data_IF_079192819781
#
_entry.id   IF_079192819781
#
_cell.length_a   1.000
_cell.length_b   1.000
_cell.length_c   1.000
_cell.angle_alpha   90.00
_cell.angle_beta   90.00
_cell.angle_gamma   90.00
#
_symmetry.space_group_name_H-M   'P 1'
#
loop_
_entity.id
_entity.type
_entity.pdbx_description
1 polymer ?
#
# COMPACT_ATOMS: atom_id res chain seq x y z
N UNK A 1 24.15 -15.93 22.44
CA UNK A 1 23.35 -15.93 21.97
C UNK A 1 22.99 -14.72 21.07
N UNK A 2 22.76 -15.19 19.45
CA UNK A 2 22.62 -14.58 19.11
C UNK A 2 21.40 -13.41 18.90
N UNK A 3 21.42 -12.12 18.24
CA UNK A 3 20.29 -10.77 18.08
C UNK A 3 19.47 -11.24 17.08
N UNK A 4 18.59 -11.39 17.26
CA UNK A 4 17.23 -11.71 15.80
C UNK A 4 17.16 -10.22 15.41
N UNK A 5 17.70 -9.63 14.29
CA UNK A 5 17.29 -8.76 13.43
C UNK A 5 17.54 -8.92 11.85
N UNK A 6 15.78 -9.28 11.74
CA UNK A 6 14.85 -8.90 10.75
C UNK A 6 14.39 -8.19 10.43
N UNK A 7 15.25 -6.99 10.53
CA UNK A 7 14.68 -5.41 10.20
C UNK A 7 14.92 -6.06 8.47
N UNK A 8 13.80 -6.13 7.57
CA UNK A 8 13.51 -6.06 6.27
C UNK A 8 13.34 -4.46 6.41
N UNK A 9 14.48 -4.15 5.55
CA UNK A 9 14.81 -3.31 5.12
C UNK A 9 14.11 -2.91 4.11
N UNK A 10 12.82 -1.79 4.09
CA UNK A 10 12.00 -1.43 3.27
C UNK A 10 12.12 -0.19 2.47
N UNK A 11 13.69 0.23 2.43
CA UNK A 11 13.80 1.49 2.08
C UNK A 11 13.77 1.31 0.62
N UNK A 12 12.99 1.60 -0.39
CA UNK A 12 12.91 1.13 -1.73
C UNK A 12 11.77 0.63 -2.35
N UNK A 13 11.23 0.41 -1.53
CA UNK A 13 9.31 -0.51 -2.08
C UNK A 13 8.21 0.35 -1.99
N UNK A 14 7.48 0.41 -2.47
CA UNK A 14 6.11 0.80 -2.33
C UNK A 14 5.16 -0.50 -1.27
N UNK A 15 4.66 0.52 -0.89
CA UNK A 15 3.96 -0.29 0.22
C UNK A 15 2.42 0.30 -0.23
N UNK A 16 1.36 -0.55 -0.10
CA UNK A 16 0.01 -0.39 -0.38
C UNK A 16 -1.01 -0.65 0.53
N UNK A 17 -2.23 -0.13 0.83
CA UNK A 17 -3.04 -0.31 1.97
C UNK A 17 -4.42 -0.38 1.12
N UNK A 18 -5.25 -1.32 0.76
CA UNK A 18 -6.76 -1.35 -0.10
C UNK A 18 -7.59 -1.34 1.13
N UNK A 19 -8.50 -0.99 0.77
CA UNK A 19 -9.58 -0.78 1.67
C UNK A 19 -11.05 -0.98 0.65
N UNK A 20 -11.73 -2.25 0.23
CA UNK A 20 -12.39 -2.24 -0.95
C UNK A 20 -13.95 -2.59 0.11
N UNK A 21 -14.91 -1.57 -0.44
CA UNK A 21 -15.94 -1.03 -0.01
C UNK A 21 -17.56 -1.51 -1.00
N UNK A 22 -18.40 -0.91 -1.02
CA UNK A 22 -19.14 -1.20 -1.78
C UNK A 22 -19.37 -0.58 -3.07
N UNK A 23 -19.59 0.62 -3.37
CA UNK A 23 -19.24 1.41 -4.77
C UNK A 23 -18.00 1.81 -5.03
N UNK A 24 -16.93 1.96 -3.70
CA UNK A 24 -15.57 2.91 -4.20
C UNK A 24 -14.99 1.58 -3.40
N UNK A 25 -13.35 1.90 -3.84
CA UNK A 25 -11.89 1.17 -3.28
C UNK A 25 -11.19 2.16 -3.37
N UNK A 26 -10.88 2.41 -1.99
CA UNK A 26 -9.75 3.28 -1.44
C UNK A 26 -8.36 2.46 -1.90
N UNK A 27 -7.27 3.29 -2.00
CA UNK A 27 -6.13 2.79 -2.47
C UNK A 27 -5.42 4.00 -1.46
N UNK A 28 -4.36 3.42 -1.04
CA UNK A 28 -3.30 4.34 -0.63
C UNK A 28 -1.80 3.71 -0.73
N UNK A 29 -1.28 4.38 -1.54
CA UNK A 29 0.59 4.07 -2.01
C UNK A 29 1.43 5.12 -1.10
N UNK A 30 2.24 4.41 -0.40
CA UNK A 30 3.28 4.70 -0.11
C UNK A 30 4.83 4.81 -0.86
N UNK A 31 5.20 5.86 -1.66
CA UNK A 31 5.62 6.00 -2.50
C UNK A 31 7.30 5.02 -1.96
N UNK A 32 8.38 4.81 -2.59
CA UNK A 32 9.27 4.33 -1.79
C UNK A 32 10.36 5.58 -1.53
N UNK A 33 10.48 7.44 -1.68
CA UNK A 33 10.15 8.07 -1.03
C UNK A 33 9.82 8.85 0.35
N UNK A 34 8.86 7.79 0.55
CA UNK A 34 8.17 7.96 1.75
C UNK A 34 6.89 8.93 1.71
N UNK A 35 6.71 9.19 0.52
CA UNK A 35 5.27 10.04 -0.08
C UNK A 35 4.20 9.36 -0.20
N UNK A 36 3.08 9.70 -0.34
CA UNK A 36 2.04 9.31 0.08
C UNK A 36 1.34 9.61 -1.45
N UNK A 37 0.72 8.68 -2.05
CA UNK A 37 -0.82 8.97 -3.27
C UNK A 37 -1.67 8.05 -2.59
N UNK A 38 -2.92 9.13 -3.41
CA UNK A 38 -3.82 8.52 -2.81
C UNK A 38 -4.86 7.81 -4.25
N UNK A 39 -5.49 7.27 -3.98
CA UNK A 39 -6.71 6.93 -5.51
C UNK A 39 -8.16 6.71 -5.30
N UNK A 40 -9.12 6.41 -5.51
CA UNK A 40 -10.54 6.00 -5.60
C UNK A 40 -11.08 5.64 -6.81
N UNK A 41 -11.40 4.26 -6.82
CA UNK A 41 -11.41 3.82 -7.83
C UNK A 41 -13.19 3.10 -7.42
N UNK A 42 -13.57 3.15 -9.03
CA UNK A 42 -14.70 2.17 -8.37
C UNK A 42 -14.16 0.70 -8.39
N UNK A 43 -14.97 0.24 -7.43
CA UNK A 43 -14.85 -0.93 -6.59
C UNK A 43 -15.21 -2.23 -7.79
N UNK A 44 -15.97 -2.31 -8.74
CA UNK A 44 -16.04 -3.23 -9.61
C UNK A 44 -16.15 -1.84 -11.51
N UNK A 45 -15.22 -2.86 -12.21
CA UNK A 45 -15.04 -2.08 -13.86
C UNK A 45 -16.05 -3.43 -14.11
N UNK A 46 -17.10 -2.64 -15.16
CA UNK A 46 -18.64 -4.35 -15.41
C UNK A 46 -17.72 -4.08 -17.05
N UNK A 47 -16.06 -4.36 -17.66
CA UNK A 47 -15.90 -3.83 -18.72
C UNK A 47 -16.01 -6.01 -19.41
#
# INVERSE_FOLDING_TARGET
MTPIHTSTDTAGRWEFWIDRGGTFTDVIGQRPDGTLATAKLLSENPG
#
